data_IF_591623755707
#
_entry.id   IF_591623755707
#
_cell.length_a   1.000
_cell.length_b   1.000
_cell.length_c   1.000
_cell.angle_alpha   90.00
_cell.angle_beta   90.00
_cell.angle_gamma   90.00
#
_symmetry.space_group_name_H-M   'P 1'
#
loop_
_entity.id
_entity.type
_entity.pdbx_description
1 polymer ?
#
# COMPACT_ATOMS: atom_id res chain seq x y z
N UNK A 1 -10.33 -7.81 16.92
CA UNK A 1 -11.39 -6.31 16.63
C UNK A 1 -11.88 -7.25 15.25
N UNK A 2 -13.25 -6.74 14.78
CA UNK A 2 -13.71 -7.29 13.43
C UNK A 2 -13.59 -6.31 12.64
N UNK A 3 -12.50 -6.40 11.31
CA UNK A 3 -12.16 -4.78 10.39
C UNK A 3 -12.36 -5.45 8.91
N UNK A 4 -12.86 -4.28 8.34
CA UNK A 4 -13.86 -4.51 7.15
C UNK A 4 -12.71 -3.82 5.72
N UNK A 5 -13.00 -4.53 5.09
CA UNK A 5 -12.15 -3.10 3.63
C UNK A 5 -12.65 -3.94 2.11
N UNK A 6 -13.15 -2.49 1.59
CA UNK A 6 -13.92 -3.22 0.29
C UNK A 6 -13.27 -2.66 -1.22
N UNK A 7 -12.56 -3.86 -1.60
CA UNK A 7 -12.15 -3.73 -2.94
C UNK A 7 -12.99 -3.15 -4.32
N UNK A 8 -13.21 -1.83 -4.54
CA UNK A 8 -14.41 -1.37 -5.49
C UNK A 8 -14.14 -1.19 -6.70
N UNK A 9 -15.09 -1.96 -7.45
CA UNK A 9 -15.29 -1.43 -9.10
C UNK A 9 -15.96 -0.20 -9.20
N UNK A 10 -14.94 1.02 -9.30
CA UNK A 10 -15.18 2.09 -9.71
C UNK A 10 -16.52 2.45 -10.78
N UNK A 11 -17.67 3.21 -10.87
CA UNK A 11 -18.31 3.64 -11.46
C UNK A 11 -17.73 5.18 -12.02
N UNK A 12 -16.65 5.07 -12.90
CA UNK A 12 -16.10 6.70 -13.37
C UNK A 12 -16.67 7.08 -14.37
N UNK A 13 -16.27 8.63 -14.61
CA UNK A 13 -16.68 9.83 -15.88
C UNK A 13 -16.09 9.07 -16.70
N UNK A 14 -17.07 8.62 -17.93
CA UNK A 14 -16.42 8.67 -19.31
C UNK A 14 -15.79 9.70 -19.95
N UNK A 15 -15.77 10.73 -19.27
CA UNK A 15 -15.08 12.04 -20.02
C UNK A 15 -14.79 13.03 -18.93
N UNK A 16 -13.77 12.71 -17.98
CA UNK A 16 -13.29 13.55 -17.06
C UNK A 16 -12.79 15.02 -16.77
N UNK A 17 -12.06 15.09 -18.19
CA UNK A 17 -11.61 16.25 -18.21
C UNK A 17 -13.07 17.60 -18.39
N UNK A 18 -14.47 16.87 -18.90
CA UNK A 18 -15.04 17.38 -19.30
C UNK A 18 -15.93 18.48 -18.11
N UNK A 19 -16.06 19.35 -17.94
CA UNK A 19 -17.00 20.56 -17.22
C UNK A 19 -18.64 20.02 -17.24
N UNK A 20 -18.93 19.61 -15.56
CA UNK A 20 -19.98 19.18 -15.49
C UNK A 20 -21.15 20.29 -14.34
N UNK A 21 -21.90 19.93 -13.93
CA UNK A 21 -23.07 20.73 -13.36
C UNK A 21 -22.75 19.55 -11.69
N UNK A 22 -22.67 20.78 -10.96
CA UNK A 22 -22.60 19.65 -9.75
C UNK A 22 -23.40 18.91 -9.38
N UNK A 23 -24.73 18.93 -9.74
CA UNK A 23 -26.18 17.80 -9.75
C UNK A 23 -25.14 16.56 -10.76
N UNK A 24 -24.85 16.90 -11.39
CA UNK A 24 -24.39 15.45 -12.29
C UNK A 24 -23.19 14.75 -11.79
N UNK A 25 -22.54 15.53 -11.27
CA UNK A 25 -21.47 15.34 -10.19
C UNK A 25 -22.29 14.24 -9.43
N UNK A 26 -22.56 14.72 -8.59
CA UNK A 26 -23.23 13.87 -7.32
C UNK A 26 -24.08 13.19 -7.74
N UNK A 27 -25.33 12.85 -8.96
CA UNK A 27 -25.42 11.84 -9.61
C UNK A 27 -24.78 10.64 -9.81
N UNK A 28 -23.44 10.55 -10.08
CA UNK A 28 -22.39 9.83 -10.24
C UNK A 28 -21.73 9.09 -9.24
N UNK A 29 -21.22 9.81 -8.51
CA UNK A 29 -20.87 9.82 -6.74
C UNK A 29 -22.02 8.84 -6.01
N UNK A 30 -23.12 9.66 -6.04
CA UNK A 30 -24.34 8.75 -5.66
C UNK A 30 -24.65 7.22 -6.17
N UNK A 31 -23.94 7.05 -6.98
CA UNK A 31 -24.25 5.72 -7.71
C UNK A 31 -22.97 4.61 -6.74
N UNK A 32 -22.12 5.33 -6.56
CA UNK A 32 -21.21 4.74 -6.14
C UNK A 32 -21.20 4.75 -4.66
N UNK A 33 -21.56 5.27 -4.20
CA UNK A 33 -21.96 5.68 -2.85
C UNK A 33 -23.45 4.69 -2.28
N UNK A 34 -24.44 4.25 -3.05
CA UNK A 34 -25.23 3.42 -3.37
C UNK A 34 -24.42 1.75 -3.10
N UNK A 35 -23.65 1.45 -3.76
CA UNK A 35 -22.66 0.26 -3.32
C UNK A 35 -21.88 0.65 -2.41
N UNK A 36 -21.55 1.69 -1.87
CA UNK A 36 -20.68 1.74 -0.45
C UNK A 36 -21.87 1.26 0.44
N UNK A 37 -22.89 1.83 0.49
CA UNK A 37 -24.37 1.59 1.68
C UNK A 37 -24.31 0.03 1.90
N UNK A 38 -24.42 -0.63 0.89
CA UNK A 38 -25.01 -1.94 0.29
C UNK A 38 -23.14 -2.71 0.87
N UNK A 39 -22.26 -1.99 1.24
CA UNK A 39 -21.01 -3.03 1.78
C UNK A 39 -21.14 -2.67 3.12
N UNK A 40 -21.33 -1.70 3.40
CA UNK A 40 -21.40 -0.91 5.09
C UNK A 40 -22.59 -1.94 5.88
N UNK A 41 -23.63 -2.45 5.18
CA UNK A 41 -24.54 -2.92 5.47
C UNK A 41 -24.36 -4.64 6.06
N UNK A 42 -23.99 -5.20 4.72
CA UNK A 42 -22.94 -6.26 4.60
C UNK A 42 -21.91 -6.49 5.74
N UNK A 43 -21.08 -5.85 5.68
CA UNK A 43 -20.01 -5.65 7.08
C UNK A 43 -20.32 -5.70 8.41
N UNK A 44 -21.59 -4.49 8.55
CA UNK A 44 -22.06 -4.68 9.81
C UNK A 44 -22.84 -5.63 10.39
N UNK A 45 -23.10 -6.40 9.03
CA UNK A 45 -23.97 -7.61 9.58
C UNK A 45 -23.47 -8.72 9.44
N UNK A 46 -21.92 -8.50 9.38
CA UNK A 46 -21.09 -9.93 9.67
C UNK A 46 -19.95 -9.16 11.23
N UNK A 47 -20.79 -8.48 11.29
CA UNK A 47 -19.78 -7.81 13.16
C UNK A 47 -18.84 -6.94 12.88
N UNK A 48 -18.60 -6.57 11.98
CA UNK A 48 -17.34 -5.44 11.32
C UNK A 48 -17.23 -4.08 12.46
N UNK A 49 -16.55 -3.66 13.01
CA UNK A 49 -16.39 -2.31 13.55
C UNK A 49 -15.93 -1.14 12.72
N UNK A 50 -15.42 -1.54 11.72
CA UNK A 50 -15.06 -0.77 11.26
C UNK A 50 -14.39 -1.07 9.19
N UNK A 51 -15.08 -0.33 8.58
CA UNK A 51 -14.95 -0.17 7.59
C UNK A 51 -13.74 0.64 6.42
N UNK A 52 -13.33 -0.08 5.50
CA UNK A 52 -12.22 1.20 4.55
C UNK A 52 -12.34 1.00 3.27
N UNK A 53 -12.85 2.27 2.62
CA UNK A 53 -13.09 2.42 1.12
C UNK A 53 -11.91 2.73 0.37
N UNK A 54 -12.09 2.52 -0.97
CA UNK A 54 -10.87 3.01 -1.89
C UNK A 54 -10.28 4.72 -1.75
N UNK A 55 -9.36 4.40 -2.30
CA UNK A 55 -9.08 6.19 -2.78
C UNK A 55 -9.66 5.97 -4.18
N UNK A 56 -10.26 7.56 -4.61
CA UNK A 56 -10.74 7.92 -5.41
C UNK A 56 -12.34 6.80 -6.25
N UNK A 57 -12.32 6.19 -4.72
CA UNK A 57 -13.31 5.04 -5.09
C UNK A 57 -15.03 6.11 -5.26
N UNK A 58 -15.07 7.13 -4.83
CA UNK A 58 -16.70 7.73 -5.26
C UNK A 58 -16.48 8.58 -6.90
N UNK A 59 -15.71 9.43 -6.93
CA UNK A 59 -15.80 10.36 -8.26
C UNK A 59 -14.54 9.36 -9.12
N UNK A 60 -13.72 9.16 -8.98
CA UNK A 60 -12.60 8.30 -9.89
C UNK A 60 -11.22 9.26 -10.23
N UNK A 61 -10.77 9.03 -11.06
CA UNK A 61 -9.39 9.65 -11.67
C UNK A 61 -9.45 10.37 -13.31
N UNK A 62 -8.33 11.20 -13.42
CA UNK A 62 -7.73 12.17 -14.50
C UNK A 62 -8.83 12.96 -14.49
N UNK A 63 -8.73 14.12 -13.64
CA UNK A 63 -9.88 15.01 -13.85
C UNK A 63 -8.50 16.17 -13.88
N UNK A 64 -9.32 17.48 -14.47
CA UNK A 64 -8.30 18.63 -14.62
C UNK A 64 -8.84 19.45 -12.88
N UNK A 65 -8.02 20.58 -12.79
CA UNK A 65 -8.64 21.35 -11.75
C UNK A 65 -10.09 21.89 -12.10
N UNK A 66 -10.18 22.45 -12.99
CA UNK A 66 -11.81 22.85 -13.18
C UNK A 66 -12.77 21.34 -13.07
N UNK A 67 -12.21 20.71 -13.85
CA UNK A 67 -12.90 19.43 -14.01
C UNK A 67 -13.84 18.83 -13.01
N UNK A 68 -12.77 18.83 -11.53
CA UNK A 68 -12.92 18.14 -10.69
C UNK A 68 -13.96 18.92 -9.69
N UNK A 69 -13.62 20.07 -9.63
CA UNK A 69 -14.54 21.42 -8.71
C UNK A 69 -16.29 20.77 -8.29
N UNK A 70 -16.72 20.23 -9.47
CA UNK A 70 -18.40 20.18 -9.36
C UNK A 70 -18.44 19.18 -8.39
N UNK A 71 -17.45 17.80 -8.07
CA UNK A 71 -17.13 16.62 -7.33
C UNK A 71 -16.18 16.60 -5.92
N UNK A 72 -16.10 18.08 -5.74
CA UNK A 72 -15.46 18.22 -4.71
C UNK A 72 -16.40 19.01 -3.45
N UNK A 73 -16.17 18.13 -2.31
CA UNK A 73 -16.73 18.73 -0.64
C UNK A 73 -15.95 19.49 -0.12
N UNK A 74 -16.67 20.67 0.85
CA UNK A 74 -16.33 21.66 1.40
C UNK A 74 -15.91 20.31 2.74
N UNK A 75 -15.05 20.53 3.49
CA UNK A 75 -14.54 19.84 4.85
C UNK A 75 -13.78 20.87 5.44
N UNK A 76 -14.36 21.62 6.62
CA UNK A 76 -13.46 22.40 7.08
C UNK A 76 -12.04 21.60 7.94
N UNK A 77 -10.86 22.19 7.62
CA UNK A 77 -9.63 21.23 7.89
C UNK A 77 -9.14 21.91 9.93
N UNK A 78 -9.91 23.11 10.37
CA UNK A 78 -9.73 23.46 11.17
C UNK A 78 -10.64 23.72 12.24
N UNK A 79 -12.12 22.35 12.21
CA UNK A 79 -13.08 22.32 13.57
C UNK A 79 -12.38 21.71 14.81
N UNK A 80 -11.90 22.40 15.62
CA UNK A 80 -12.19 22.18 16.79
C UNK A 80 -13.23 21.10 17.79
N UNK A 81 -14.26 21.46 17.22
CA UNK A 81 -15.66 20.78 16.90
C UNK A 81 -16.07 19.84 16.91
N UNK A 82 -17.00 19.01 17.79
CA UNK A 82 -17.91 17.81 17.37
C UNK A 82 -18.50 17.88 15.96
N UNK A 83 -18.61 18.25 14.76
CA UNK A 83 -19.21 18.11 13.62
C UNK A 83 -19.87 16.40 13.41
N UNK A 84 -21.17 16.70 13.20
CA UNK A 84 -21.86 15.75 12.70
C UNK A 84 -22.38 15.21 11.26
N UNK A 85 -21.88 15.52 10.23
CA UNK A 85 -22.73 15.69 9.13
C UNK A 85 -23.88 15.50 8.48
N UNK A 86 -24.10 14.13 8.98
CA UNK A 86 -25.55 13.50 9.21
C UNK A 86 -26.80 14.32 9.76
N UNK A 87 -26.48 14.59 10.88
CA UNK A 87 -26.80 15.80 12.26
C UNK A 87 -27.36 17.24 12.09
N UNK A 88 -26.22 17.39 11.37
CA UNK A 88 -26.08 18.77 11.03
C UNK A 88 -26.03 19.15 9.37
N UNK A 89 -26.91 18.67 8.66
CA UNK A 89 -26.45 18.87 7.37
C UNK A 89 -26.49 20.19 6.38
N UNK A 90 -27.20 21.26 7.17
CA UNK A 90 -27.03 22.70 6.66
C UNK A 90 -25.95 23.24 7.41
N UNK A 91 -24.76 23.07 8.49
CA UNK A 91 -23.81 23.71 8.71
C UNK A 91 -23.00 23.99 7.99
N UNK A 92 -22.27 23.70 6.90
CA UNK A 92 -21.71 23.59 5.65
C UNK A 92 -22.46 23.42 4.36
N UNK A 93 -22.65 24.33 3.92
CA UNK A 93 -22.86 24.00 2.17
C UNK A 93 -21.81 22.99 1.38
N UNK A 94 -22.34 22.60 0.48
CA UNK A 94 -21.22 21.65 -0.33
C UNK A 94 -20.75 20.12 0.49
N UNK A 95 -21.61 19.71 1.38
CA UNK A 95 -21.01 18.35 1.79
C UNK A 95 -21.95 17.58 1.97
N UNK A 96 -22.72 17.25 0.65
CA UNK A 96 -23.54 15.74 0.28
C UNK A 96 -22.81 14.15 0.31
N UNK A 97 -21.64 14.49 0.29
CA UNK A 97 -20.68 13.45 -0.30
C UNK A 97 -20.67 12.89 1.45
N UNK A 98 -19.58 13.71 2.02
CA UNK A 98 -19.32 13.43 3.59
C UNK A 98 -20.42 13.25 4.40
N UNK A 99 -21.80 14.12 4.29
CA UNK A 99 -22.83 13.94 4.83
C UNK A 99 -23.93 12.52 4.59
N UNK A 100 -23.66 11.95 3.48
CA UNK A 100 -24.07 10.63 3.16
C UNK A 100 -23.13 9.41 3.46
N UNK A 101 -22.09 9.67 3.26
CA UNK A 101 -20.97 9.03 4.35
C UNK A 101 -21.09 8.77 5.78
N UNK A 102 -21.15 10.12 6.70
CA UNK A 102 -21.77 10.05 8.07
C UNK A 102 -23.10 9.64 8.33
N UNK A 103 -24.01 9.60 7.26
CA UNK A 103 -25.34 9.07 7.77
C UNK A 103 -25.23 7.77 7.48
N UNK A 104 -24.26 6.98 6.36
CA UNK A 104 -24.24 5.25 6.48
C UNK A 104 -23.42 4.84 7.67
N UNK A 105 -22.48 5.57 8.22
CA UNK A 105 -22.16 5.33 9.71
C UNK A 105 -23.15 4.77 10.81
N UNK A 106 -23.67 6.31 11.28
CA UNK A 106 -24.26 6.60 12.41
C UNK A 106 -25.79 5.09 12.06
N UNK A 107 -26.08 4.99 11.06
CA UNK A 107 -27.04 3.89 10.58
C UNK A 107 -26.89 2.75 10.97
N UNK A 108 -26.09 2.29 10.57
CA UNK A 108 -25.12 0.95 10.48
C UNK A 108 -24.23 0.69 12.09
N UNK A 109 -23.67 1.53 12.64
CA UNK A 109 -23.20 2.21 14.19
C UNK A 109 -21.94 1.11 13.68
N UNK A 110 -20.67 1.68 12.71
CA UNK A 110 -19.48 1.07 11.95
C UNK A 110 -18.81 2.27 11.97
N UNK A 111 -17.99 2.58 12.08
CA UNK A 111 -16.68 3.09 11.77
C UNK A 111 -16.33 2.98 10.44
N UNK A 112 -16.40 4.09 9.44
CA UNK A 112 -15.98 4.30 8.13
C UNK A 112 -14.74 5.09 7.82
N UNK A 113 -13.63 5.17 7.23
CA UNK A 113 -13.23 5.59 6.64
C UNK A 113 -13.40 5.33 4.92
N UNK A 114 -13.42 6.24 4.47
CA UNK A 114 -13.46 7.00 2.99
C UNK A 114 -12.32 7.89 2.53
N UNK A 115 -12.59 8.13 1.19
CA UNK A 115 -11.67 8.83 0.27
C UNK A 115 -12.73 9.87 -0.71
N UNK A 116 -12.08 11.12 -0.71
CA UNK A 116 -13.06 11.76 -1.63
C UNK A 116 -12.15 13.22 -1.71
N UNK A 117 -12.20 13.92 -2.89
CA UNK A 117 -12.16 15.03 -2.99
C UNK A 117 -12.25 16.68 -1.83
N UNK A 118 -12.04 17.13 -1.73
CA UNK A 118 -12.31 18.27 -1.19
C UNK A 118 -12.11 19.70 -1.52
N UNK A 119 -12.78 20.48 -1.13
CA UNK A 119 -11.88 22.07 -1.53
C UNK A 119 -12.11 22.73 -1.30
N UNK A 120 -11.46 24.36 -0.58
CA UNK A 120 -11.05 24.94 1.06
C UNK A 120 -10.52 26.50 -0.04
N UNK A 121 -12.09 27.45 -0.29
CA UNK A 121 -11.92 28.73 -0.10
C UNK A 121 -10.49 29.33 0.21
N UNK A 122 -9.93 30.19 -0.45
CA UNK A 122 -8.81 30.82 0.15
C UNK A 122 -8.73 32.47 -0.74
N UNK A 123 -8.12 33.41 0.31
CA UNK A 123 -8.09 34.33 -0.29
C UNK A 123 -7.09 34.85 -0.71
N UNK A 124 -6.80 36.59 -1.36
CA UNK A 124 -5.43 36.73 -2.12
C UNK A 124 -4.30 36.93 -0.93
N UNK A 125 -5.25 37.25 0.30
CA UNK A 125 -3.98 37.58 1.04
C UNK A 125 -2.95 36.50 1.38
N UNK A 126 -3.73 35.65 1.32
CA UNK A 126 -2.80 33.66 1.52
C UNK A 126 -1.43 33.29 0.29
N UNK A 127 0.12 33.93 0.57
CA UNK A 127 0.43 33.67 -0.85
C UNK A 127 0.57 32.78 -1.75
N UNK A 128 -0.17 31.48 -0.98
CA UNK A 128 -0.35 30.33 -1.10
C UNK A 128 -1.63 29.83 -1.88
N UNK A 129 -2.66 30.49 -1.87
CA UNK A 129 -4.04 30.50 -2.42
C UNK A 129 -3.75 30.02 -4.21
N UNK A 130 -3.95 29.23 -4.90
CA UNK A 130 -3.93 29.03 -6.06
C UNK A 130 -4.49 30.51 -7.05
N UNK A 131 -3.99 30.19 -8.15
CA UNK A 131 -4.36 31.61 -8.65
C UNK A 131 -6.27 31.47 -8.81
N UNK A 132 -6.82 29.95 -9.12
CA UNK A 132 -8.04 30.05 -9.54
C UNK A 132 -8.89 30.03 -8.05
N UNK A 133 -8.42 30.66 -6.71
CA UNK A 133 -8.91 31.13 -5.54
C UNK A 133 -9.73 29.91 -4.36
N UNK A 134 -9.02 28.54 -4.35
CA UNK A 134 -9.68 27.32 -3.76
C UNK A 134 -7.95 26.64 -3.90
N UNK A 135 -8.17 26.04 -2.82
CA UNK A 135 -7.39 24.77 -2.79
C UNK A 135 -8.23 23.28 -2.82
N UNK A 136 -7.48 22.65 -3.53
CA UNK A 136 -7.91 21.05 -3.85
C UNK A 136 -7.58 19.61 -3.29
N UNK A 137 -8.03 19.23 -2.69
CA UNK A 137 -7.47 18.16 -1.92
C UNK A 137 -7.96 16.66 -2.16
N UNK A 138 -7.15 15.54 -2.64
CA UNK A 138 -7.30 13.97 -1.99
C UNK A 138 -7.34 14.02 -0.87
N UNK A 139 -8.42 13.75 -0.03
CA UNK A 139 -8.94 13.48 1.57
C UNK A 139 -9.22 12.25 2.08
N UNK A 140 -8.46 12.12 2.74
CA UNK A 140 -8.94 10.59 3.45
C UNK A 140 -10.03 11.00 4.55
N UNK A 141 -11.38 11.05 5.05
CA UNK A 141 -12.10 11.14 6.17
C UNK A 141 -12.77 10.03 7.10
N UNK A 142 -12.01 9.88 8.09
CA UNK A 142 -13.05 9.11 9.57
C UNK A 142 -13.78 9.69 9.82
N UNK A 143 -15.11 8.50 10.02
CA UNK A 143 -16.20 8.79 10.69
C UNK A 143 -16.54 7.33 11.55
N UNK A 144 -17.16 8.13 13.31
CA UNK A 144 -17.37 7.96 13.83
C UNK A 144 -18.51 6.50 13.84
N UNK A 145 -18.70 5.80 14.61
CA UNK A 145 -20.07 4.89 14.38
C UNK A 145 -21.44 5.77 15.30
N UNK A 146 -21.16 7.12 15.45
CA UNK A 146 -22.27 7.97 15.32
C UNK A 146 -22.25 8.91 14.01
N UNK A 147 -21.93 8.62 13.47
CA UNK A 147 -21.61 9.64 12.30
C UNK A 147 -20.58 10.89 11.92
N UNK A 148 -19.64 11.34 13.29
CA UNK A 148 -19.00 12.06 13.65
C UNK A 148 -17.69 12.14 12.48
N UNK A 149 -17.49 12.88 12.44
CA UNK A 149 -16.08 13.53 11.53
C UNK A 149 -15.03 13.20 12.65
N UNK A 150 -14.67 12.34 12.48
CA UNK A 150 -13.19 12.10 13.58
C UNK A 150 -11.75 13.00 13.11
N UNK A 151 -11.38 11.98 11.99
CA UNK A 151 -10.23 13.03 11.25
C UNK A 151 -10.04 12.96 9.84
N UNK A 152 -9.62 13.78 9.33
CA UNK A 152 -9.55 14.43 8.12
C UNK A 152 -7.77 14.01 7.38
N UNK A 153 -7.39 13.60 6.36
CA UNK A 153 -6.09 13.43 5.90
C UNK A 153 -5.93 13.98 4.87
N UNK A 154 -4.93 14.60 4.16
CA UNK A 154 -4.64 15.63 2.84
C UNK A 154 -3.49 14.82 2.25
N UNK A 155 -3.97 13.84 1.32
CA UNK A 155 -2.78 13.17 0.31
C UNK A 155 -1.15 14.25 0.33
N UNK A 156 -0.45 13.63 1.01
CA UNK A 156 0.62 14.61 1.03
C UNK A 156 1.73 14.05 -0.59
N UNK A 157 1.68 12.80 -0.62
CA UNK A 157 2.36 12.68 -1.85
C UNK A 157 1.54 11.86 -3.18
N UNK A 158 1.30 12.98 -3.62
CA UNK A 158 0.89 13.17 -5.16
C UNK A 158 1.69 12.16 -6.41
N UNK A 159 0.52 11.30 -6.96
CA UNK A 159 1.08 10.39 -7.86
C UNK A 159 -0.14 10.52 -9.26
N UNK A 160 0.68 11.54 -10.28
CA UNK A 160 -0.41 12.29 -11.45
C UNK A 160 -1.30 12.63 -11.49
N UNK A 161 -1.79 13.40 -10.05
CA UNK A 161 -3.38 14.12 -9.44
C UNK A 161 -3.35 15.83 -9.94
N UNK A 162 -3.17 15.94 -10.98
CA UNK A 162 -3.14 17.27 -11.13
C UNK A 162 -4.28 18.06 -10.70
N UNK A 163 -5.59 17.10 -10.81
CA UNK A 163 -6.56 18.31 -9.84
C UNK A 163 -6.15 18.14 -8.62
N UNK A 164 -4.97 18.22 -7.92
CA UNK A 164 -5.29 18.38 -6.17
C UNK A 164 -3.98 19.46 -6.17
N UNK A 165 -4.21 19.72 -4.56
CA UNK A 165 -2.91 20.53 -4.19
C UNK A 165 -2.02 19.55 -3.20
N UNK A 166 -0.66 19.74 -3.22
CA UNK A 166 0.28 19.49 -2.13
C UNK A 166 -0.35 20.09 -0.74
N UNK A 167 -1.08 19.41 0.51
CA UNK A 167 -1.05 20.47 1.70
C UNK A 167 0.34 20.74 1.89
N UNK A 168 0.60 22.24 2.44
CA UNK A 168 1.83 22.85 2.70
C UNK A 168 2.78 21.88 3.83
N UNK A 169 2.32 21.26 4.75
CA UNK A 169 2.80 20.31 5.94
C UNK A 169 2.59 19.15 5.37
N UNK A 170 2.61 18.15 5.69
CA UNK A 170 2.43 16.74 6.02
C UNK A 170 0.96 16.87 7.46
N UNK A 171 0.39 16.16 6.94
CA UNK A 171 -0.95 15.82 7.67
C UNK A 171 -0.95 14.62 8.65
N UNK A 172 -0.28 14.80 10.15
CA UNK A 172 -0.27 13.50 10.51
C UNK A 172 -1.92 13.43 11.41
N UNK A 173 -2.73 12.28 10.88
CA UNK A 173 -3.98 12.10 11.25
C UNK A 173 -4.04 10.96 11.93
N UNK A 174 -5.22 11.09 12.93
CA UNK A 174 -5.18 10.13 13.26
C UNK A 174 -6.51 10.00 14.49
N UNK A 175 -7.32 8.97 14.92
CA UNK A 175 -8.40 8.42 15.24
C UNK A 175 -8.22 7.63 16.76
N UNK A 176 -9.36 8.05 17.40
CA UNK A 176 -9.94 7.17 18.47
C UNK A 176 -10.66 5.96 18.22
N UNK A 177 -10.52 4.54 18.89
CA UNK A 177 -11.52 3.70 18.92
C UNK A 177 -11.94 3.26 20.02
N UNK A 178 -13.00 2.86 20.29
CA UNK A 178 -13.23 2.23 21.44
C UNK A 178 -12.87 0.63 21.88
N UNK A 179 -12.09 -0.15 20.29
CA UNK A 179 -11.86 -1.26 20.03
C UNK A 179 -10.65 -1.90 19.98
N UNK A 180 -10.18 -0.61 19.04
CA UNK A 180 -8.39 -0.98 19.05
C UNK A 180 -7.24 0.18 19.34
N UNK A 181 -7.76 0.83 19.96
CA UNK A 181 -6.86 2.47 20.17
C UNK A 181 -7.34 3.01 19.06
N UNK A 182 -5.97 4.09 18.56
CA UNK A 182 -5.82 4.63 17.65
C UNK A 182 -5.21 4.45 16.40
N UNK A 183 -6.20 4.96 15.24
CA UNK A 183 -5.72 3.97 13.80
C UNK A 183 -5.02 5.47 13.08
N UNK A 184 -4.02 5.46 12.48
CA UNK A 184 -3.41 6.19 11.89
C UNK A 184 -3.63 5.92 10.36
N UNK A 185 -3.91 7.47 9.60
CA UNK A 185 -4.65 7.24 8.43
C UNK A 185 -3.21 8.14 7.16
N UNK A 186 -3.21 7.43 6.30
CA UNK A 186 -2.34 8.05 4.98
C UNK A 186 -2.82 7.14 3.62
N UNK A 187 -2.47 7.61 2.69
CA UNK A 187 -3.17 7.42 0.91
C UNK A 187 -2.22 6.77 0.20
N UNK A 188 -2.64 5.82 -0.19
CA UNK A 188 -1.40 5.32 -1.66
C UNK A 188 -0.13 5.69 -1.71
N UNK A 189 0.07 6.22 -2.50
CA UNK A 189 2.07 6.47 -2.96
C UNK A 189 2.54 7.26 -1.32
N UNK A 190 1.74 7.72 -0.64
CA UNK A 190 2.23 8.15 0.63
C UNK A 190 3.32 7.10 1.52
N UNK A 191 3.05 5.80 1.27
CA UNK A 191 3.62 4.14 2.24
C UNK A 191 4.69 4.23 1.61
N UNK A 192 5.25 4.67 0.78
CA UNK A 192 6.64 4.38 -0.04
C UNK A 192 7.62 5.64 0.51
N UNK A 193 6.92 6.87 1.62
CA UNK A 193 8.16 7.88 2.08
C UNK A 193 7.55 8.11 3.42
N UNK A 194 8.82 9.17 3.85
CA UNK A 194 9.27 9.00 5.27
C UNK A 194 7.68 9.47 5.69
N UNK A 195 7.34 10.90 5.07
CA UNK A 195 6.07 11.69 5.66
C UNK A 195 5.09 11.40 4.53
N UNK A 196 3.93 11.86 5.25
CA UNK A 196 3.89 11.52 6.35
C UNK A 196 3.59 9.71 7.18
N UNK A 197 3.99 8.74 6.31
CA UNK A 197 3.55 7.40 6.84
C UNK A 197 4.56 6.57 7.91
N UNK A 198 6.24 7.03 7.69
CA UNK A 198 7.13 6.63 8.85
C UNK A 198 6.75 7.30 10.39
N UNK A 199 6.56 8.74 9.72
CA UNK A 199 6.78 9.72 11.03
C UNK A 199 5.69 9.27 11.80
N UNK A 200 4.53 9.47 10.94
CA UNK A 200 3.31 9.42 11.69
C UNK A 200 2.87 7.79 12.40
N UNK A 201 3.65 6.84 12.36
CA UNK A 201 3.32 5.77 13.10
C UNK A 201 4.97 6.12 14.37
N UNK A 202 5.66 6.33 14.20
CA UNK A 202 7.14 6.51 14.92
C UNK A 202 6.65 7.39 16.23
N UNK A 203 5.89 8.92 15.72
CA UNK A 203 6.16 9.75 16.42
C UNK A 203 4.87 9.13 17.24
N UNK A 204 3.90 8.94 16.76
CA UNK A 204 2.39 8.57 17.46
C UNK A 204 2.30 7.25 18.11
N UNK A 205 3.34 6.37 18.13
CA UNK A 205 3.07 4.89 18.20
C UNK A 205 2.20 4.01 17.86
N UNK A 206 1.56 4.52 16.70
CA UNK A 206 0.32 3.95 15.83
C UNK A 206 0.79 2.06 15.48
N UNK A 207 -0.15 1.57 15.94
CA UNK A 207 -0.72 0.16 15.33
C UNK A 207 -1.55 -0.48 14.81
N UNK A 208 -2.57 0.55 14.25
CA UNK A 208 -3.44 0.54 13.41
C UNK A 208 -3.19 1.64 12.48
N UNK A 209 -3.35 1.21 10.92
CA UNK A 209 -3.18 1.79 10.16
C UNK A 209 -4.72 1.76 8.92
N UNK A 210 -5.22 2.66 8.93
CA UNK A 210 -6.44 2.90 7.51
C UNK A 210 -5.79 3.18 6.76
N UNK A 211 -5.89 2.90 5.39
CA UNK A 211 -5.16 2.55 4.33
C UNK A 211 -5.88 2.57 2.75
N UNK A 212 -6.81 4.14 2.42
CA UNK A 212 -6.99 3.84 1.58
C UNK A 212 -6.30 3.63 0.29
N UNK A 213 -6.23 3.55 -0.96
CA UNK A 213 -5.44 3.39 -2.05
C UNK A 213 -6.26 3.07 -3.45
N UNK A 214 -5.53 3.86 -4.95
CA UNK A 214 -5.79 3.17 -5.88
C UNK A 214 -4.59 2.57 -6.48
N UNK A 215 -3.83 1.93 -6.27
CA UNK A 215 -2.56 1.01 -6.62
C UNK A 215 -2.80 0.34 -7.81
N UNK A 216 -1.34 0.73 -8.50
CA UNK A 216 -1.38 -0.03 -9.87
C UNK A 216 -0.34 -0.99 -9.71
N UNK A 217 -0.44 -2.68 -9.70
CA UNK A 217 0.78 -3.05 -9.16
C UNK A 217 1.84 -3.38 -10.70
N UNK A 218 2.89 -3.37 -10.01
CA UNK A 218 4.07 -3.24 -10.53
C UNK A 218 4.82 -4.27 -10.15
N UNK A 219 5.03 -5.58 -11.15
CA UNK A 219 5.29 -7.07 -10.65
C UNK A 219 7.43 -6.73 -10.74
N UNK A 220 8.19 -7.14 -9.63
CA UNK A 220 7.59 -7.99 -8.83
C UNK A 220 8.32 -7.72 -7.68
N UNK A 221 8.16 -5.95 -7.86
CA UNK A 221 8.35 -5.45 -6.09
C UNK A 221 7.51 -4.63 -5.18
N UNK A 222 6.41 -4.26 -5.80
CA UNK A 222 5.63 -3.17 -5.97
C UNK A 222 3.57 -3.95 -6.44
N UNK A 223 4.07 -4.93 -6.14
CA UNK A 223 2.05 -5.61 -5.84
C UNK A 223 1.59 -4.87 -4.87
N UNK A 224 0.38 -4.54 -4.86
CA UNK A 224 -0.07 -4.17 -3.88
C UNK A 224 -0.50 -4.81 -2.71
N UNK A 225 -0.77 -6.46 -2.52
CA UNK A 225 -1.18 -6.99 -1.67
C UNK A 225 0.52 -7.26 -0.68
N UNK A 226 1.32 -7.22 -1.80
CA UNK A 226 3.14 -7.73 -1.60
C UNK A 226 3.76 -6.34 -0.56
N UNK A 227 3.53 -5.43 -0.98
CA UNK A 227 4.43 -4.39 -0.23
C UNK A 227 3.41 -3.90 0.92
N UNK A 228 2.25 -3.76 0.53
CA UNK A 228 1.45 -3.49 2.18
C UNK A 228 1.70 -4.71 3.34
N UNK A 229 1.76 -5.70 2.89
CA UNK A 229 1.54 -6.76 3.72
C UNK A 229 3.19 -6.33 4.56
N UNK A 230 4.33 -6.49 3.39
CA UNK A 230 5.69 -6.21 3.95
C UNK A 230 5.71 -4.90 4.63
N UNK A 231 4.88 -3.62 4.45
CA UNK A 231 5.05 -2.91 5.58
C UNK A 231 4.41 -3.09 6.86
N UNK A 232 3.06 -3.92 6.96
CA UNK A 232 2.25 -4.47 7.84
C UNK A 232 3.51 -5.02 9.03
N UNK A 233 4.16 -5.96 8.34
CA UNK A 233 5.57 -6.42 8.92
C UNK A 233 6.80 -5.58 9.43
N UNK A 234 7.17 -5.17 8.77
CA UNK A 234 7.92 -4.08 8.73
C UNK A 234 8.08 -3.36 9.94
N UNK A 235 6.92 -2.46 9.87
CA UNK A 235 6.78 -1.36 11.53
C UNK A 235 6.00 -2.44 12.73
N UNK A 236 5.72 -3.49 11.99
CA UNK A 236 5.08 -4.28 13.31
C UNK A 236 3.26 -3.32 13.39
N UNK A 237 2.43 -3.49 12.88
CA UNK A 237 1.08 -2.68 12.30
C UNK A 237 0.39 -3.61 12.20
N UNK A 238 -1.07 -3.42 12.19
CA UNK A 238 -2.16 -3.73 10.96
C UNK A 238 -2.50 -2.76 10.59
N UNK A 239 -2.39 -2.92 9.09
CA UNK A 239 -3.25 -2.37 7.60
C UNK A 239 -4.60 -3.05 6.87
N UNK A 240 -5.20 -2.01 6.98
CA UNK A 240 -6.66 -2.05 6.54
C UNK A 240 -6.85 -1.62 5.19
N UNK A 241 -6.26 -2.20 4.02
CA UNK A 241 -6.05 -1.52 2.77
C UNK A 241 -7.21 -1.94 2.15
N UNK A 242 -7.88 -0.91 1.30
CA UNK A 242 -8.82 -1.09 0.24
C UNK A 242 -8.30 -0.19 -1.37
N UNK A 243 -8.39 -1.31 -1.76
CA UNK A 243 -7.75 -0.97 -3.45
C UNK A 243 -9.01 -0.47 -4.49
N UNK A 244 -8.67 0.32 -5.41
CA UNK A 244 -9.73 -0.35 -6.74
C UNK A 244 -9.89 -1.54 -7.24
N UNK A 245 -10.65 -1.81 -7.85
CA UNK A 245 -10.73 -2.93 -8.81
C UNK A 245 -10.85 -2.52 -10.52
N UNK A 246 -9.77 -2.51 -10.98
CA UNK A 246 -9.67 -2.13 -12.21
C UNK A 246 -9.02 -2.89 -12.98
N UNK A 247 -8.86 -4.43 -13.18
CA UNK A 247 -7.81 -4.51 -14.22
C UNK A 247 -7.02 -4.20 -14.85
N UNK A 248 -7.90 -3.81 -15.80
CA UNK A 248 -7.33 -3.29 -17.01
C UNK A 248 -6.46 -1.64 -16.49
N UNK A 249 -5.80 -1.19 -15.81
CA UNK A 249 -4.99 -0.27 -15.19
C UNK A 249 -3.77 -0.85 -14.02
N UNK A 250 -4.49 -2.69 -14.12
CA UNK A 250 -3.81 -3.02 -13.00
C UNK A 250 -4.17 -2.95 -11.88
N UNK A 251 -5.44 -2.54 -11.33
CA UNK A 251 -5.42 -2.03 -10.10
C UNK A 251 -6.45 -3.32 -9.58
N UNK A 252 -5.61 -4.04 -8.64
CA UNK A 252 -6.81 -4.87 -8.17
C UNK A 252 -5.90 -5.18 -6.60
N UNK A 253 -6.04 -5.40 -5.58
CA UNK A 253 -5.43 -5.90 -4.60
C UNK A 253 -5.64 -5.55 -3.23
N UNK A 254 -6.69 -5.69 -2.12
CA UNK A 254 -6.81 -5.50 -1.43
C UNK A 254 -6.33 -6.31 -0.35
N UNK A 255 -6.45 -5.77 1.52
CA UNK A 255 -6.69 -6.80 1.87
C UNK A 255 -6.02 -5.97 4.24
N UNK A 256 -7.03 -7.49 4.70
CA UNK A 256 -6.38 -6.88 6.27
C UNK A 256 -4.91 -7.59 5.91
N UNK A 257 -3.94 -7.18 6.54
CA UNK A 257 -2.42 -7.07 7.11
C UNK A 257 -2.29 -7.23 8.34
N UNK A 258 -2.06 -7.93 9.25
CA UNK A 258 -1.23 -7.93 10.84
C UNK A 258 0.15 -8.58 10.28
N UNK A 259 0.99 -8.50 11.29
CA UNK A 259 2.71 -8.27 11.17
C UNK A 259 2.91 -9.85 10.66
N UNK A 260 2.21 -11.04 10.95
CA UNK A 260 2.00 -12.35 10.60
C UNK A 260 1.06 -13.27 10.06
N UNK A 261 -0.01 -12.50 9.43
CA UNK A 261 -0.88 -13.03 8.66
C UNK A 261 -1.98 -12.12 7.97
N UNK A 262 -2.41 -12.34 6.64
CA UNK A 262 -2.99 -11.32 6.12
C UNK A 262 -4.58 -12.21 5.48
N UNK A 263 -5.47 -11.57 4.86
CA UNK A 263 -7.31 -11.84 4.58
C UNK A 263 -6.65 -10.29 3.18
N UNK A 264 -6.46 -11.62 1.86
CA UNK A 264 -6.53 -10.37 0.55
C UNK A 264 -7.39 -11.08 0.09
N UNK A 265 -7.48 -10.22 -0.73
CA UNK A 265 -8.25 -10.59 -2.80
C UNK A 265 -7.39 -9.76 -3.66
N UNK A 266 -6.97 -10.46 -5.07
CA UNK A 266 -6.07 -10.07 -6.18
C UNK A 266 -6.86 -11.23 -6.81
N UNK A 267 -7.72 -9.69 -8.34
CA UNK A 267 -8.03 -10.84 -9.24
C UNK A 267 -7.76 -9.74 -10.67
N UNK A 268 -6.97 -10.28 -11.15
CA UNK A 268 -6.62 -9.74 -12.68
C UNK A 268 -7.69 -10.12 -14.17
N UNK A 269 -8.70 -10.86 -13.87
CA UNK A 269 -9.39 -11.35 -14.75
C UNK A 269 -10.77 -10.95 -14.62
N UNK A 270 -11.58 -11.42 -13.41
CA UNK A 270 -13.16 -10.51 -13.13
C UNK A 270 -13.31 -9.24 -12.88
N UNK A 271 -14.64 -8.65 -13.16
CA UNK A 271 -14.89 -7.21 -12.44
C UNK A 271 -16.12 -7.98 -11.58
N UNK A 272 -16.20 -6.59 -10.66
CA UNK A 272 -16.69 -6.65 -9.25
C UNK A 272 -16.18 -6.55 -8.19
N UNK A 273 -16.36 -5.74 -7.29
CA UNK A 273 -15.85 -5.36 -6.12
C UNK A 273 -15.86 -6.51 -5.14
N UNK A 274 -14.96 -7.08 -4.00
CA UNK A 274 -14.79 -7.63 -3.09
C UNK A 274 -15.15 -6.86 -1.81
N UNK A 275 -15.93 -7.78 -0.74
CA UNK A 275 -15.70 -7.61 0.66
C UNK A 275 -14.63 -8.14 1.61
N UNK A 276 -14.21 -8.07 2.06
CA UNK A 276 -13.03 -8.30 3.41
C UNK A 276 -13.30 -8.30 4.52
N UNK A 277 -14.23 -9.41 5.28
CA UNK A 277 -14.39 -9.16 6.43
C UNK A 277 -13.02 -10.54 7.50
N UNK A 278 -12.67 -9.65 8.61
CA UNK A 278 -11.85 -10.50 8.99
C UNK A 278 -11.40 -10.15 10.62
N UNK A 279 -11.47 -11.05 11.48
CA UNK A 279 -11.25 -10.91 12.79
C UNK A 279 -9.41 -10.97 13.05
N UNK A 280 -9.03 -9.81 13.79
CA UNK A 280 -8.05 -9.89 14.25
C UNK A 280 -7.40 -9.13 15.22
N UNK A 281 -6.24 -9.10 15.68
CA UNK A 281 -5.74 -8.87 17.40
C UNK A 281 -5.67 -7.74 17.39
N UNK A 282 -5.58 -6.98 18.17
CA UNK A 282 -5.23 -5.54 18.61
C UNK A 282 -3.90 -5.62 18.78
N UNK A 283 -2.46 -4.96 17.99
CA UNK A 283 -1.58 -5.49 18.28
C UNK A 283 -1.27 -3.87 19.13
N UNK A 284 -0.70 -3.86 20.03
CA UNK A 284 -0.21 -3.00 21.44
C UNK A 284 1.87 -3.01 21.56
N UNK A 285 1.99 -2.20 22.03
CA UNK A 285 3.29 -1.67 22.30
C UNK A 285 4.13 -3.27 22.26
N UNK A 286 3.22 -3.87 23.57
CA UNK A 286 3.89 -5.26 23.95
C UNK A 286 3.86 -6.81 22.86
N UNK A 287 3.58 -6.29 22.15
CA UNK A 287 3.32 -7.03 20.86
C UNK A 287 4.72 -7.55 19.96
N UNK A 288 5.06 -8.68 20.43
CA UNK A 288 6.76 -9.63 20.17
C UNK A 288 6.08 -10.83 18.91
N UNK A 289 7.02 -10.48 17.88
CA UNK A 289 6.76 -11.98 16.86
C UNK A 289 7.92 -12.67 17.49
N UNK A 290 7.83 -14.06 16.87
CA UNK A 290 8.45 -14.79 17.11
C UNK A 290 9.92 -14.88 15.99
N UNK A 291 9.54 -14.10 15.15
CA UNK A 291 10.30 -14.22 13.81
C UNK A 291 11.53 -13.76 14.00
N UNK A 292 12.07 -13.27 15.24
CA UNK A 292 13.24 -12.41 15.09
C UNK A 292 14.34 -13.91 15.32
N UNK A 293 13.93 -15.45 15.91
CA UNK A 293 14.60 -16.01 15.94
C UNK A 293 15.71 -16.71 15.04
N UNK A 294 16.36 -16.47 14.93
CA UNK A 294 17.90 -17.29 14.04
C UNK A 294 17.61 -18.42 13.93
N UNK A 295 17.42 -18.81 12.85
CA UNK A 295 18.78 -20.48 12.30
C UNK A 295 19.78 -20.06 11.32
N UNK A 296 20.64 -20.74 11.42
CA UNK A 296 21.82 -20.70 10.89
C UNK A 296 22.99 -19.34 10.49
N UNK A 297 23.95 -19.57 10.24
CA UNK A 297 25.39 -18.62 10.22
C UNK A 297 25.09 -17.54 9.10
N UNK A 298 24.84 -16.24 9.40
CA UNK A 298 25.00 -15.38 8.29
C UNK A 298 26.99 -15.72 7.92
N UNK A 299 27.36 -15.80 7.25
CA UNK A 299 28.97 -15.76 6.91
C UNK A 299 29.10 -15.16 6.08
N UNK A 300 30.39 -13.85 6.31
CA UNK A 300 31.03 -12.86 5.45
C UNK A 300 31.15 -13.67 3.79
N UNK A 301 31.73 -14.46 4.02
CA UNK A 301 32.31 -15.41 2.76
C UNK A 301 31.62 -16.27 2.04
N UNK A 302 31.33 -15.74 0.96
CA UNK A 302 30.97 -16.64 -0.47
C UNK A 302 31.97 -17.61 -0.47
N UNK A 303 31.46 -18.94 -1.09
CA UNK A 303 32.54 -19.55 -1.39
C UNK A 303 32.05 -20.25 -2.66
N UNK A 304 32.11 -19.93 -3.32
CA UNK A 304 32.29 -20.69 -4.54
C UNK A 304 32.49 -19.55 -6.30
N UNK A 305 33.12 -20.03 -6.78
CA UNK A 305 32.66 -19.32 -8.38
C UNK A 305 31.51 -18.25 -8.78
N UNK A 306 31.50 -17.67 -8.08
CA UNK A 306 30.40 -16.86 -8.54
C UNK A 306 29.73 -16.65 -10.35
N UNK A 307 28.81 -17.12 -10.22
CA UNK A 307 28.90 -17.13 -11.84
C UNK A 307 28.91 -15.49 -12.70
N UNK A 308 29.06 -15.86 -13.50
CA UNK A 308 29.09 -14.25 -14.65
C UNK A 308 27.97 -13.71 -14.05
N UNK A 309 27.97 -12.33 -13.93
CA UNK A 309 27.25 -11.09 -13.25
C UNK A 309 26.73 -11.09 -15.05
N UNK A 310 25.31 -10.41 -14.70
CA UNK A 310 24.58 -9.25 -16.12
C UNK A 310 23.67 -9.01 -15.47
N UNK A 311 23.28 -7.51 -16.17
CA UNK A 311 22.52 -6.88 -16.12
C UNK A 311 20.98 -6.61 -16.75
N UNK A 312 20.11 -6.32 -16.44
CA UNK A 312 18.89 -6.29 -16.66
C UNK A 312 17.83 -5.22 -15.75
N UNK A 313 16.68 -4.73 -16.62
CA UNK A 313 15.81 -3.80 -16.40
C UNK A 313 14.86 -4.40 -14.90
N UNK A 314 14.50 -3.99 -14.19
CA UNK A 314 13.54 -4.65 -13.14
C UNK A 314 12.73 -3.29 -12.52
N UNK A 315 11.51 -3.02 -12.45
CA UNK A 315 11.29 -1.72 -12.04
C UNK A 315 11.98 -0.59 -12.57
N UNK A 316 11.95 -0.25 -13.64
CA UNK A 316 12.58 0.81 -14.42
C UNK A 316 14.19 1.13 -13.99
N UNK A 317 14.59 0.34 -13.01
CA UNK A 317 16.37 0.47 -12.54
C UNK A 317 16.94 -0.50 -13.13
N UNK A 318 18.11 -0.32 -12.66
CA UNK A 318 19.26 -1.34 -13.91
C UNK A 318 19.95 -1.86 -12.83
N UNK A 319 19.52 -3.17 -12.44
CA UNK A 319 19.96 -4.23 -11.56
C UNK A 319 21.05 -4.90 -11.50
N UNK A 320 21.80 -5.09 -10.86
CA UNK A 320 23.19 -6.20 -11.27
C UNK A 320 22.79 -7.78 -10.97
N UNK A 321 22.86 -8.62 -11.61
CA UNK A 321 22.14 -10.06 -11.32
C UNK A 321 23.09 -11.35 -11.45
N UNK A 322 23.32 -12.32 -10.91
CA UNK A 322 23.76 -13.49 -11.03
C UNK A 322 22.60 -14.31 -11.36
N UNK A 323 22.96 -15.71 -11.83
CA UNK A 323 21.16 -16.59 -12.20
C UNK A 323 21.87 -17.55 -11.06
N UNK A 324 20.76 -18.06 -11.03
CA UNK A 324 20.99 -19.36 -9.87
C UNK A 324 20.32 -20.80 -10.55
N UNK A 325 21.85 -21.16 -10.52
CA UNK A 325 22.27 -22.61 -10.99
C UNK A 325 22.13 -23.69 -10.33
N UNK A 326 21.16 -25.01 -10.76
CA UNK A 326 21.55 -26.09 -9.97
C UNK A 326 20.93 -26.12 -8.78
N UNK A 327 20.80 -27.56 -7.76
CA UNK A 327 20.19 -27.82 -7.29
C UNK A 327 19.85 -27.25 -5.68
N UNK A 328 21.19 -26.28 -5.62
CA UNK A 328 21.56 -25.56 -4.29
C UNK A 328 22.91 -25.01 -4.64
N UNK A 329 23.40 -23.78 -3.57
CA UNK A 329 24.75 -23.04 -4.14
C UNK A 329 24.14 -21.79 -3.10
N UNK A 330 25.60 -21.25 -2.84
CA UNK A 330 25.51 -20.16 -2.54
C UNK A 330 26.14 -19.13 -3.47
N UNK A 331 25.01 -17.84 -3.19
CA UNK A 331 25.53 -16.50 -4.41
C UNK A 331 26.07 -15.11 -3.67
N UNK A 332 26.98 -14.51 -3.68
CA UNK A 332 26.76 -12.98 -3.82
C UNK A 332 26.56 -12.19 -4.93
N UNK A 333 25.97 -11.15 -4.49
CA UNK A 333 26.34 -10.16 -5.80
C UNK A 333 26.15 -8.71 -5.26
N UNK A 334 26.99 -7.99 -5.64
CA UNK A 334 27.24 -6.50 -5.20
C UNK A 334 26.94 -5.30 -6.12
N UNK A 335 26.33 -4.50 -5.83
CA UNK A 335 26.24 -3.14 -6.35
C UNK A 335 26.15 -1.71 -5.72
N UNK A 336 27.48 -0.64 -5.85
CA UNK A 336 27.81 0.21 -5.20
C UNK A 336 28.04 -0.11 -3.60
N UNK A 337 27.29 0.34 -3.18
CA UNK A 337 27.61 -0.18 -1.31
C UNK A 337 27.16 -1.40 -0.61
N UNK A 338 26.06 -2.09 -1.35
CA UNK A 338 25.11 -3.11 -1.46
C UNK A 338 25.69 -4.25 -1.86
N UNK A 339 26.26 -5.03 -1.14
CA UNK A 339 25.96 -6.71 -1.34
C UNK A 339 24.83 -7.69 -0.77
N UNK A 340 24.32 -8.38 -1.57
CA UNK A 340 23.30 -9.03 -1.72
C UNK A 340 24.04 -10.77 -1.22
N UNK A 341 23.73 -11.34 -0.67
CA UNK A 341 23.83 -13.41 -0.67
C UNK A 341 22.50 -13.98 -0.35
N UNK A 342 22.79 -14.97 -1.09
CA UNK A 342 21.92 -15.96 -1.42
C UNK A 342 21.95 -17.53 -0.62
N UNK A 343 22.00 -18.11 0.33
CA UNK A 343 22.10 -19.38 -0.15
C UNK A 343 20.37 -19.94 -0.16
N UNK A 344 20.33 -21.23 -1.42
CA UNK A 344 19.15 -21.70 -1.54
C UNK A 344 19.34 -23.49 -1.78
N UNK A 345 18.25 -23.58 -1.54
CA UNK A 345 17.78 -25.09 -1.94
C UNK A 345 16.72 -25.79 -3.12
N UNK A 346 16.48 -25.80 -4.55
CA UNK A 346 15.85 -26.42 -5.05
C UNK A 346 14.97 -27.76 -4.79
N UNK A 347 13.54 -27.61 -4.42
CA UNK A 347 13.25 -29.46 -4.33
C UNK A 347 13.11 -30.16 -5.51
N UNK A 348 13.12 -29.74 -6.63
CA UNK A 348 13.33 -30.19 -7.75
C UNK A 348 14.04 -29.31 -8.94
N UNK A 349 15.04 -29.71 -9.90
CA UNK A 349 15.00 -28.38 -10.95
C UNK A 349 13.81 -28.18 -11.55
N UNK A 350 13.77 -27.49 -12.15
CA UNK A 350 12.85 -26.86 -13.60
C UNK A 350 13.51 -26.22 -14.49
N UNK A 351 12.67 -25.90 -15.39
CA UNK A 351 13.12 -25.00 -16.50
C UNK A 351 13.42 -24.04 -16.38
N UNK A 352 12.74 -23.15 -15.23
CA UNK A 352 12.54 -21.62 -14.99
C UNK A 352 13.85 -21.66 -14.72
N UNK A 353 14.37 -20.12 -14.98
CA UNK A 353 15.34 -19.16 -14.13
C UNK A 353 14.79 -18.57 -13.60
N UNK A 354 16.01 -18.11 -12.74
CA UNK A 354 15.87 -17.60 -11.59
C UNK A 354 17.25 -16.70 -11.39
N UNK A 355 17.27 -15.33 -10.55
CA UNK A 355 18.35 -14.57 -10.71
C UNK A 355 18.33 -14.27 -9.13
N UNK A 356 19.32 -14.11 -8.67
CA UNK A 356 19.24 -13.00 -7.89
C UNK A 356 19.98 -11.64 -8.09
N UNK A 357 19.47 -10.75 -7.60
CA UNK A 357 19.44 -9.01 -8.36
C UNK A 357 20.06 -8.29 -6.86
N UNK A 358 21.00 -6.90 -7.13
CA UNK A 358 21.11 -6.35 -6.51
C UNK A 358 21.01 -4.92 -7.02
N UNK A 359 20.48 -3.97 -6.71
CA UNK A 359 20.25 -2.33 -7.00
C UNK A 359 20.52 -1.64 -5.41
N UNK A 360 21.03 -0.69 -5.75
CA UNK A 360 21.46 0.44 -4.66
C UNK A 360 21.78 1.90 -5.18
N UNK A 361 20.45 2.69 -5.71
CA UNK A 361 20.76 3.60 -6.28
C UNK A 361 19.61 4.81 -6.32
N UNK A 362 19.20 5.87 -7.07
CA UNK A 362 18.42 6.36 -7.28
C UNK A 362 16.97 6.00 -7.86
N UNK A 363 15.84 6.04 -7.78
CA UNK A 363 14.34 5.50 -8.82
C UNK A 363 14.09 6.80 -9.28
N UNK A 364 13.71 6.74 -10.39
CA UNK A 364 13.35 8.25 -10.47
C UNK A 364 11.84 8.39 -11.70
N UNK A 365 11.50 6.66 -12.29
CA UNK A 365 10.63 6.55 -13.36
C UNK A 365 8.56 6.60 -12.09
N UNK A 366 7.93 7.33 -12.15
CA UNK A 366 7.07 7.64 -11.34
C UNK A 366 6.89 8.38 -10.47
N UNK A 367 8.14 8.45 -10.12
CA UNK A 367 8.28 8.85 -8.46
C UNK A 367 10.06 9.16 -8.12
N UNK A 368 10.45 9.90 -7.36
CA UNK A 368 11.98 9.91 -7.36
C UNK A 368 12.33 9.52 -5.46
N UNK A 369 12.60 8.79 -5.57
CA UNK A 369 13.32 7.57 -4.34
C UNK A 369 14.54 6.81 -4.35
N UNK A 370 15.09 6.99 -2.81
CA UNK A 370 16.23 5.75 -2.90
C UNK A 370 16.33 4.42 -2.52
N UNK A 371 16.85 3.48 -3.44
CA UNK A 371 16.38 2.20 -2.91
C UNK A 371 17.63 1.37 -3.14
N UNK A 372 17.99 0.70 -1.85
CA UNK A 372 18.39 -0.77 -1.51
C UNK A 372 17.63 -1.80 -1.79
N UNK A 373 17.96 -2.84 -2.73
CA UNK A 373 17.31 -4.30 -2.31
C UNK A 373 18.02 -5.33 -2.81
N UNK A 374 17.88 -6.35 -2.70
CA UNK A 374 18.05 -7.55 -2.56
C UNK A 374 17.08 -8.45 -3.07
N UNK A 375 16.89 -9.44 -4.11
CA UNK A 375 15.52 -9.77 -4.85
C UNK A 375 16.16 -11.19 -5.50
N UNK A 376 15.72 -12.08 -5.05
CA UNK A 376 15.40 -13.47 -5.71
C UNK A 376 14.30 -13.58 -6.73
N UNK A 377 14.33 -13.41 -8.13
CA UNK A 377 13.57 -13.34 -8.86
C UNK A 377 13.20 -14.58 -9.77
N UNK A 378 12.08 -14.86 -10.38
CA UNK A 378 11.81 -15.75 -11.73
C UNK A 378 12.00 -14.88 -12.49
N UNK A 379 12.91 -15.59 -13.84
CA UNK A 379 12.82 -14.56 -14.52
C UNK A 379 11.22 -14.76 -15.69
N UNK A 380 11.17 -13.58 -16.69
CA UNK A 380 9.82 -14.13 -17.25
C UNK A 380 9.77 -15.34 -18.83
N UNK A 381 11.18 -15.27 -18.84
CA UNK A 381 12.10 -16.84 -19.90
C UNK A 381 13.21 -16.80 -19.74
N UNK A 382 13.32 -17.63 -20.36
CA UNK A 382 14.95 -18.41 -20.25
C UNK A 382 16.32 -17.16 -20.44
N UNK A 383 15.66 -16.23 -21.30
CA UNK A 383 16.88 -15.08 -21.26
C UNK A 383 17.22 -14.26 -20.39
N UNK A 384 18.33 -14.12 -19.91
CA UNK A 384 19.19 -12.90 -18.84
C UNK A 384 18.15 -11.90 -18.81
N UNK A 385 18.10 -11.50 -20.01
CA UNK A 385 17.07 -9.65 -20.40
C UNK A 385 15.50 -10.35 -19.68
N UNK A 386 15.20 -11.26 -19.02
CA UNK A 386 13.71 -11.04 -18.93
C UNK A 386 13.63 -11.11 -17.17
N UNK A 387 14.73 -11.26 -16.42
CA UNK A 387 15.22 -11.02 -14.96
C UNK A 387 14.58 -9.57 -14.77
N UNK A 388 13.58 -9.97 -13.99
CA UNK A 388 12.96 -8.20 -13.38
C UNK A 388 11.14 -8.13 -14.04
N UNK A 389 11.61 -8.53 -15.54
CA UNK A 389 10.04 -8.90 -15.93
C UNK A 389 8.79 -9.28 -15.07
N UNK A 390 7.82 -8.55 -15.58
CA UNK A 390 6.30 -9.56 -14.45
C UNK A 390 5.96 -10.49 -15.54
N UNK A 391 5.86 -11.06 -13.60
CA UNK A 391 5.41 -12.77 -13.62
C UNK A 391 4.55 -12.80 -12.64
N UNK A 392 3.24 -13.58 -13.14
CA UNK A 392 2.50 -14.46 -12.18
C UNK A 392 2.10 -15.87 -11.35
N UNK A 393 3.27 -16.67 -12.20
CA UNK A 393 3.64 -18.28 -12.11
C UNK A 393 4.68 -18.33 -12.16
N UNK A 394 5.18 -19.58 -11.27
CA UNK A 394 6.20 -20.21 -11.01
C UNK A 394 5.69 -21.88 -10.49
N UNK A 395 6.86 -22.57 -10.53
CA UNK A 395 6.43 -23.80 -10.14
C UNK A 395 7.53 -24.40 -9.34
N UNK A 396 9.02 -23.77 -9.13
CA UNK A 396 9.91 -24.05 -8.61
C UNK A 396 10.00 -23.48 -6.75
N UNK A 397 10.11 -24.94 -6.18
CA UNK A 397 9.94 -24.60 -4.92
C UNK A 397 11.33 -24.12 -4.32
N UNK A 398 11.70 -23.27 -3.87
CA UNK A 398 12.98 -22.74 -3.24
C UNK A 398 12.86 -22.23 -1.91
N UNK A 399 13.43 -23.14 -1.16
CA UNK A 399 13.99 -22.88 0.29
C UNK A 399 15.67 -22.37 -0.01
N UNK A 400 14.98 -21.18 1.01
CA UNK A 400 16.66 -19.94 0.58
C UNK A 400 16.53 -19.05 1.90
N UNK A 401 17.39 -18.69 2.37
CA UNK A 401 18.03 -17.52 3.36
C UNK A 401 18.48 -16.86 2.24
N UNK A 402 18.06 -15.45 2.38
CA UNK A 402 18.81 -13.98 1.85
C UNK A 402 19.07 -12.86 2.51
N UNK A 403 20.03 -12.54 2.35
CA UNK A 403 20.42 -11.29 3.55
C UNK A 403 21.70 -10.63 2.64
N UNK A 404 21.22 -8.81 3.27
CA UNK A 404 22.48 -7.98 2.67
C UNK A 404 22.64 -7.40 3.66
N UNK A 405 23.86 -6.55 3.42
CA UNK A 405 24.08 -5.23 4.44
C UNK A 405 23.78 -3.97 4.12
N UNK A 406 22.60 -3.84 4.42
CA UNK A 406 21.30 -2.61 3.87
C UNK A 406 21.96 -2.02 4.97
N UNK A 407 22.11 -0.21 4.45
CA UNK A 407 22.34 0.95 5.45
C UNK A 407 21.25 1.76 5.88
N UNK A 408 20.38 0.98 5.68
CA UNK A 408 18.79 1.62 5.81
C UNK A 408 18.34 0.79 7.18
N UNK A 409 17.74 1.23 8.25
CA UNK A 409 16.32 0.95 8.94
C UNK A 409 15.14 0.11 8.79
N UNK A 410 14.74 1.03 7.38
CA UNK A 410 13.60 0.63 6.68
C UNK A 410 13.80 -0.87 5.59
N UNK A 411 13.82 -1.74 6.29
CA UNK A 411 13.59 -2.78 5.35
C UNK A 411 12.20 -3.89 5.39
N UNK A 412 11.67 -4.09 4.25
CA UNK A 412 10.30 -4.10 3.77
C UNK A 412 10.66 -5.70 3.12
N UNK A 413 10.43 -6.67 3.87
CA UNK A 413 10.41 -7.87 3.49
C UNK A 413 9.52 -8.83 2.46
N UNK A 414 9.57 -8.61 1.44
CA UNK A 414 8.79 -9.30 0.48
C UNK A 414 8.89 -11.32 0.14
N UNK A 415 7.65 -11.45 0.09
CA UNK A 415 7.76 -12.60 -0.05
C UNK A 415 6.46 -12.59 -1.39
N UNK A 416 6.21 -13.40 -2.29
CA UNK A 416 5.66 -13.33 -3.27
C UNK A 416 5.81 -14.32 -4.05
N UNK A 417 4.65 -15.58 -4.20
CA UNK A 417 4.41 -16.85 -4.73
C UNK A 417 3.30 -16.68 -6.05
N UNK A 418 3.39 -17.83 -6.54
CA UNK A 418 2.61 -18.50 -7.81
C UNK A 418 1.09 -17.58 -7.65
N UNK A 419 0.34 -17.29 -8.47
CA UNK A 419 -1.05 -16.75 -8.68
C UNK A 419 -0.90 -15.01 -7.30
N UNK A 420 -0.07 -14.43 -7.61
CA UNK A 420 0.03 -13.25 -6.80
C UNK A 420 -0.44 -13.51 -5.29
N UNK A 421 -0.02 -14.89 -4.56
CA UNK A 421 -0.64 -15.10 -3.42
C UNK A 421 0.59 -14.73 -2.61
N UNK A 422 0.08 -14.44 -1.06
CA UNK A 422 1.49 -13.86 -0.01
C UNK A 422 1.81 -15.35 0.41
N UNK A 423 2.76 -15.02 1.12
CA UNK A 423 3.49 -16.15 2.42
C UNK A 423 4.36 -15.38 3.18
N UNK A 424 4.94 -15.75 4.35
CA UNK A 424 5.40 -14.98 5.41
C UNK A 424 7.06 -16.10 5.33
N UNK A 425 8.18 -15.09 5.59
CA UNK A 425 9.15 -15.76 5.79
C UNK A 425 8.95 -16.26 7.33
N UNK A 426 9.92 -17.78 7.65
CA UNK A 426 10.19 -18.23 8.92
C UNK A 426 10.64 -17.51 10.21
N UNK A 427 11.76 -16.97 9.60
CA UNK A 427 13.04 -16.06 10.26
C UNK A 427 12.92 -14.81 9.40
N UNK A 428 13.39 -13.56 9.98
CA UNK A 428 13.87 -12.63 9.87
C UNK A 428 14.36 -11.17 10.63
N UNK A 429 15.20 -10.57 10.25
CA UNK A 429 15.87 -9.62 11.15
C UNK A 429 17.25 -9.36 10.67
N UNK A 430 17.49 -8.40 12.03
CA UNK A 430 19.26 -7.95 12.28
C UNK A 430 19.99 -8.97 12.49
N UNK A 431 21.07 -9.48 12.18
CA UNK A 431 22.32 -10.08 12.43
C UNK A 431 23.63 -9.43 11.88
N UNK A 432 24.64 -9.56 12.86
CA UNK A 432 26.15 -9.42 12.55
C UNK A 432 26.40 -8.13 11.41
N UNK A 433 24.89 -7.26 11.55
CA UNK A 433 24.95 -5.90 10.60
C UNK A 433 24.23 -6.39 8.98
N UNK A 434 23.74 -7.64 8.50
CA UNK A 434 23.08 -7.55 7.78
C UNK A 434 21.87 -8.01 8.37
N UNK A 435 21.10 -6.99 7.59
CA UNK A 435 19.08 -8.19 7.48
C UNK A 435 19.07 -9.23 6.72
N UNK A 436 18.24 -10.31 7.38
CA UNK A 436 17.95 -11.09 7.04
C UNK A 436 16.42 -11.72 6.47
N UNK A 437 16.34 -12.46 5.38
CA UNK A 437 15.02 -13.30 5.70
C UNK A 437 15.30 -14.87 4.77
N UNK A 438 14.63 -15.71 6.12
CA UNK A 438 14.54 -17.22 5.21
C UNK A 438 13.50 -17.98 5.41
N UNK A 439 13.01 -18.76 4.50
CA UNK A 439 12.07 -19.56 4.20
C UNK A 439 12.52 -21.13 3.95
N UNK A 440 11.77 -22.28 4.95
CA UNK A 440 12.18 -23.65 4.32
C UNK A 440 10.56 -24.15 4.08
N UNK A 441 10.90 -25.29 3.55
CA UNK A 441 9.83 -26.05 3.34
C UNK A 441 8.77 -25.48 2.57
N UNK A 442 9.11 -24.62 1.67
CA UNK A 442 8.26 -23.95 0.93
C UNK A 442 7.25 -24.90 -0.25
N UNK A 443 6.09 -24.49 0.25
CA UNK A 443 5.07 -25.13 -0.68
C UNK A 443 4.15 -24.58 -1.86
N UNK A 444 4.60 -23.19 -2.36
CA UNK A 444 4.57 -22.69 -3.70
C UNK A 444 4.96 -21.83 -4.21
N UNK A 445 5.48 -22.01 -5.91
CA UNK A 445 6.20 -21.94 -6.43
C UNK A 445 6.69 -20.15 -5.93
N UNK A 446 7.91 -19.87 -6.26
CA UNK A 446 8.48 -18.56 -5.78
C UNK A 446 8.35 -17.82 -6.64
N UNK A 447 7.55 -16.61 -7.07
CA UNK A 447 7.92 -15.22 -7.58
C UNK A 447 9.12 -14.19 -7.36
N UNK A 448 8.93 -13.99 -6.30
CA UNK A 448 10.42 -13.34 -5.47
C UNK A 448 10.07 -13.30 -4.34
N UNK A 449 11.37 -13.52 -3.43
CA UNK A 449 11.57 -13.11 -2.02
C UNK A 449 12.70 -11.78 -2.30
N UNK A 450 12.38 -11.24 -1.42
CA UNK A 450 13.53 -9.57 -1.58
C UNK A 450 12.98 -8.65 0.02
N UNK A 451 14.67 -8.52 -0.37
CA UNK A 451 14.33 -6.91 1.16
C UNK A 451 14.71 -6.08 0.38
N UNK A 452 13.31 -5.44 0.63
CA UNK A 452 13.28 -4.08 -0.01
C UNK A 452 13.60 -2.41 0.64
N UNK A 453 14.65 -2.18 0.75
CA UNK A 453 15.17 -1.15 1.67
C UNK A 453 14.54 0.65 1.25
N UNK A 454 13.94 1.32 2.06
CA UNK A 454 14.14 2.63 1.63
C UNK A 454 14.95 3.43 2.29
N UNK A 455 16.02 4.53 1.37
CA UNK A 455 17.00 5.32 2.32
C UNK A 455 16.76 6.79 2.16
N UNK A 456 15.70 6.95 3.28
CA UNK A 456 14.73 8.29 2.94
C UNK A 456 15.86 9.83 3.33
N UNK A 457 16.81 9.61 3.65
CA UNK A 457 17.57 10.53 3.55
C UNK A 457 18.63 11.03 2.76
N UNK A 458 18.24 10.40 1.40
CA UNK A 458 18.42 10.07 -0.16
C UNK A 458 17.82 10.21 -0.65
N UNK A 459 16.45 10.18 -0.70
CA UNK A 459 15.52 10.70 -1.57
C UNK A 459 16.11 11.63 -2.73
#
# INVERSE_FOLDING_TARGET
YVAAVYEHESILSPAPAALVERRSALELMGRNLDIYEQQVLAAARQGAQIIVFPEDGIHGFNFTRSSIYPYLDFVPHSHSGKWNPCREPYLFNDTEVVQRLSCMALKNRIFLVANLGTKQPCGRSDPRCPSDGRFQFNTDVALGADGALLATYRKHNLYFEDAFDTPPQPDYAFFDTPFAGKFGMFTCFDILFFEPAVNLIRQYNLKQIVYPTAWMNQLPLLSAVEFQQAFATAFNVNILAANIHHPTLGMTGSGIYTPVKSFIYHNMESYGGKLIVAEIPVITADYKTNLEKAPGRVSEKGKEQSPPSFYAEMMYDNFTFVPVWGEKGELQVCANTLCCYLNYQRAVLTDELYALGVFDGLHTVHGTYYVQACALVKCGGLSFSTCGQEVTDATALIDFQLWGNMSTPYIFPLLLTSGITLDFADHMGWKNNYYFLSKNRTSSGLLTAALYGRWYEKD
#
